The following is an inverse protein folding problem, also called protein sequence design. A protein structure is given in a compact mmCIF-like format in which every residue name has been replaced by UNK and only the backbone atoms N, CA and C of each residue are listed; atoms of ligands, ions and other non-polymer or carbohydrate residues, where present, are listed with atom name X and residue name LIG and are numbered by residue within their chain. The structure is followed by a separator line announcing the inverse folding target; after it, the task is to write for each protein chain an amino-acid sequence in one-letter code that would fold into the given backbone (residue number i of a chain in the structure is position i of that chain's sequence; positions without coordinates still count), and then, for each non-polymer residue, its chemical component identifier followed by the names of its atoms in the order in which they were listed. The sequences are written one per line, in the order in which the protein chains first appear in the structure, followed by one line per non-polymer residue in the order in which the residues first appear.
data_IF_625843541876
#
_entry.id   IF_625843541876
#
_cell.length_a   1.000
_cell.length_b   1.000
_cell.length_c   1.000
_cell.angle_alpha   90.00
_cell.angle_beta   90.00
_cell.angle_gamma   90.00
#
_symmetry.space_group_name_H-M   'P 1'
#
loop_
_entity.id
_entity.type
_entity.pdbx_description
1 polymer ?
#
# COMPACT_ATOMS: atom_id res chain seq x y z
N UNK A 1 -11.97 -15.14 -4.65
CA UNK A 1 -12.80 -14.18 -5.44
C UNK A 1 -12.76 -13.40 -4.17
N UNK A 2 -12.18 -11.63 -4.59
CA UNK A 2 -11.64 -10.89 -3.51
C UNK A 2 -13.27 -10.66 -3.39
N UNK A 3 -13.32 -10.61 -1.74
CA UNK A 3 -14.68 -10.09 -0.87
C UNK A 3 -14.27 -8.48 -0.75
N UNK A 4 -15.07 -8.46 -1.46
CA UNK A 4 -15.39 -6.80 -1.69
C UNK A 4 -15.29 -6.13 -0.21
N UNK A 5 -14.10 -5.10 -0.04
CA UNK A 5 -13.86 -4.74 0.92
C UNK A 5 -15.29 -3.52 0.87
N UNK A 6 -15.43 -3.42 2.30
CA UNK A 6 -16.79 -2.57 3.06
C UNK A 6 -17.17 -1.18 2.38
N UNK A 7 -17.59 -0.43 2.17
CA UNK A 7 -17.82 0.89 1.91
C UNK A 7 -16.59 1.73 2.93
N UNK A 8 -16.88 1.25 4.09
CA UNK A 8 -16.05 2.14 5.47
C UNK A 8 -15.01 1.73 4.85
N UNK A 9 -14.19 0.90 4.67
CA UNK A 9 -12.96 0.00 4.90
C UNK A 9 -12.48 1.30 3.26
N UNK A 10 -13.08 1.20 2.15
CA UNK A 10 -12.50 2.01 0.91
C UNK A 10 -12.64 3.66 1.46
N UNK A 11 -13.86 3.96 2.13
CA UNK A 11 -13.50 5.57 2.36
C UNK A 11 -12.53 5.51 3.22
N UNK A 12 -12.07 5.16 4.62
CA UNK A 12 -10.51 4.70 4.65
C UNK A 12 -9.35 5.04 4.31
N UNK A 13 -9.54 4.05 3.27
CA UNK A 13 -8.39 4.05 2.34
C UNK A 13 -8.10 4.68 1.93
N UNK A 14 -9.39 5.85 1.16
CA UNK A 14 -9.34 7.20 0.22
C UNK A 14 -8.68 8.19 1.55
N UNK A 15 -9.08 8.20 2.23
CA UNK A 15 -8.59 9.21 3.23
C UNK A 15 -7.30 9.15 3.51
N UNK A 16 -7.15 8.08 4.11
CA UNK A 16 -5.31 7.72 4.84
C UNK A 16 -4.17 7.54 3.33
N UNK A 17 -4.66 7.20 2.61
CA UNK A 17 -4.15 7.70 1.30
C UNK A 17 -3.68 9.18 0.82
N UNK A 18 -4.71 10.03 1.07
CA UNK A 18 -4.57 11.19 0.50
C UNK A 18 -3.59 11.98 2.27
N UNK A 19 -3.92 11.54 2.95
CA UNK A 19 -2.91 11.71 4.17
C UNK A 19 -1.67 11.11 4.25
N UNK A 20 -1.45 10.12 3.76
CA UNK A 20 0.15 9.40 3.16
C UNK A 20 0.91 10.15 2.08
N UNK A 21 0.01 11.04 1.58
CA UNK A 21 0.75 11.83 -0.25
C UNK A 21 0.78 12.20 0.42
N UNK A 22 0.07 13.52 1.44
CA UNK A 22 0.42 15.09 1.48
C UNK A 22 1.68 14.91 2.48
N UNK A 23 1.64 13.98 3.53
CA UNK A 23 2.54 13.22 4.62
C UNK A 23 4.22 13.44 3.92
N UNK A 24 4.16 12.47 2.76
CA UNK A 24 5.54 11.81 2.54
C UNK A 24 5.65 12.31 0.78
N UNK A 25 5.06 13.26 0.32
CA UNK A 25 5.41 13.47 -1.39
C UNK A 25 5.19 12.23 -2.26
N UNK A 26 4.44 10.80 -1.89
CA UNK A 26 4.42 9.57 -2.87
C UNK A 26 3.44 9.17 -2.58
N UNK A 27 2.57 8.26 -3.45
CA UNK A 27 1.66 7.92 -2.95
C UNK A 27 2.11 6.66 -2.24
N UNK A 28 0.94 5.86 -1.50
CA UNK A 28 1.17 4.65 -0.94
C UNK A 28 1.65 3.13 -1.59
N UNK A 29 2.70 2.50 -1.68
CA UNK A 29 3.38 1.79 -2.48
C UNK A 29 2.60 0.33 -1.74
N UNK A 30 2.56 -0.80 -2.04
CA UNK A 30 2.53 -2.26 -1.70
C UNK A 30 2.52 -3.17 -2.42
N UNK A 31 2.65 -4.22 -2.13
CA UNK A 31 2.39 -5.14 -3.14
C UNK A 31 1.42 -6.05 -2.66
N UNK A 32 0.53 -5.97 -3.02
CA UNK A 32 -1.27 -5.94 -3.09
C UNK A 32 -1.84 -7.88 -3.26
N UNK A 33 -0.62 -8.31 -3.66
CA UNK A 33 -0.48 -9.73 -3.89
C UNK A 33 -1.01 -11.02 -2.49
N UNK A 34 -2.15 -11.16 -2.67
CA UNK A 34 -2.51 -11.65 -1.33
C UNK A 34 -3.77 -11.13 -0.17
N UNK A 35 -3.70 -10.14 -0.22
CA UNK A 35 -4.02 -9.04 0.71
C UNK A 35 -5.63 -8.17 0.47
N UNK A 36 -6.28 -8.02 1.37
CA UNK A 36 -7.68 -7.75 1.37
C UNK A 36 -7.41 -6.05 1.43
N UNK A 37 -8.55 -5.64 1.48
CA UNK A 37 -8.95 -4.23 1.29
C UNK A 37 -8.72 -3.45 3.01
N UNK A 38 -8.97 -4.72 3.80
CA UNK A 38 -8.75 -4.15 5.53
C UNK A 38 -7.27 -4.12 5.84
N UNK A 39 -6.46 -5.44 5.13
CA UNK A 39 -5.07 -5.73 5.57
C UNK A 39 -4.32 -4.72 4.47
N UNK A 40 -4.55 -4.21 3.61
CA UNK A 40 -4.01 -2.67 3.01
C UNK A 40 -4.07 -1.55 3.92
N UNK A 41 -5.20 -1.22 4.37
CA UNK A 41 -5.79 -0.24 4.97
C UNK A 41 -5.14 -0.10 6.52
N UNK A 42 -4.97 -1.27 7.29
CA UNK A 42 -3.90 -1.93 8.44
C UNK A 42 -2.69 -1.31 8.37
N UNK A 43 -1.54 -1.65 7.04
CA UNK A 43 -0.55 -1.51 6.74
C UNK A 43 0.09 0.07 6.12
N UNK A 44 -1.47 0.53 5.82
CA UNK A 44 -1.25 2.03 5.45
C UNK A 44 -1.01 2.91 6.64
N UNK A 45 -1.72 2.68 7.91
CA UNK A 45 -2.37 2.94 9.11
C UNK A 45 -0.80 3.05 9.76
N UNK A 46 -0.25 1.35 9.84
CA UNK A 46 0.78 0.95 10.49
C UNK A 46 2.06 1.74 10.13
N UNK A 47 1.96 2.37 8.95
CA UNK A 47 3.23 3.04 7.93
C UNK A 47 3.00 4.42 8.17
N UNK A 48 2.31 5.56 8.08
CA UNK A 48 1.53 6.51 8.29
C UNK A 48 2.57 7.20 9.32
N UNK A 49 2.75 6.52 10.64
CA UNK A 49 3.97 7.14 11.11
C UNK A 49 4.84 7.47 11.16
N UNK A 50 5.67 6.37 10.00
CA UNK A 50 6.94 6.38 10.32
C UNK A 50 7.85 7.98 9.60
N UNK A 51 8.79 7.95 9.56
CA UNK A 51 9.70 9.03 9.07
C UNK A 51 9.88 8.75 7.59
N UNK A 52 10.05 9.92 6.43
CA UNK A 52 10.06 9.94 4.95
C UNK A 52 11.22 8.69 4.76
N UNK A 53 12.70 8.47 5.21
CA UNK A 53 13.61 8.11 5.02
C UNK A 53 13.58 6.50 5.21
N UNK A 54 12.38 5.91 6.25
CA UNK A 54 12.09 4.40 6.46
C UNK A 54 10.97 4.52 5.45
N UNK A 55 10.00 4.94 5.14
CA UNK A 55 9.24 4.72 4.48
C UNK A 55 9.30 4.82 3.18
N UNK A 56 10.00 5.50 2.57
CA UNK A 56 11.15 5.63 1.02
C UNK A 56 11.45 4.09 1.05
N UNK A 57 12.13 3.82 2.05
CA UNK A 57 12.89 2.34 1.78
C UNK A 57 12.11 1.34 2.18
N UNK A 58 11.23 1.02 2.56
CA UNK A 58 10.08 0.15 2.83
C UNK A 58 8.98 0.62 1.01
N UNK A 59 8.88 1.83 0.57
CA UNK A 59 7.71 1.81 -0.58
C UNK A 59 9.33 1.04 -1.87
N UNK A 60 10.12 1.13 -1.67
CA UNK A 60 11.24 0.87 -2.78
C UNK A 60 11.49 -0.51 -2.57
N UNK A 61 10.71 -1.24 -1.52
CA UNK A 61 10.93 -2.74 -1.32
C UNK A 61 9.70 -4.04 -1.54
N UNK A 62 8.62 -2.79 -1.74
CA UNK A 62 7.52 -3.30 -2.34
C UNK A 62 7.45 -3.33 -3.65
N UNK A 63 7.56 -2.03 -4.10
CA UNK A 63 8.03 -2.02 -5.81
C UNK A 63 8.77 -3.01 -5.98
N UNK A 64 9.70 -3.50 -5.70
CA UNK A 64 10.42 -4.77 -6.07
C UNK A 64 9.74 -5.66 -5.91
N UNK A 65 9.40 -6.18 -5.32
CA UNK A 65 8.30 -7.43 -5.07
C UNK A 65 7.61 -7.08 -6.40
N UNK A 66 6.98 -6.25 -6.52
CA UNK A 66 5.53 -5.97 -7.38
C UNK A 66 6.24 -6.23 -9.19
N UNK A 67 7.42 -5.47 -9.20
CA UNK A 67 8.37 -5.57 -10.48
C UNK A 67 8.84 -7.42 -10.41
N UNK A 68 9.21 -7.88 -9.81
CA UNK A 68 9.34 -9.09 -9.54
C UNK A 68 8.13 -10.48 -10.00
N UNK A 69 6.97 -10.11 -9.41
CA UNK A 69 5.67 -10.60 -9.95
C UNK A 69 5.30 -10.69 -11.42
N UNK A 70 5.66 -8.87 -11.69
CA UNK A 70 5.45 -9.08 -13.15
C UNK A 70 6.61 -9.74 -14.21
N UNK A 71 7.38 -9.71 -14.09
CA UNK A 71 8.81 -10.44 -14.75
C UNK A 71 8.42 -12.04 -14.49
N UNK A 72 8.16 -12.96 -13.18
CA UNK A 72 7.49 -14.03 -13.29
C UNK A 72 6.21 -14.65 -14.18
N UNK A 73 5.52 -13.53 -14.59
CA UNK A 73 4.04 -13.95 -15.35
C UNK A 73 4.65 -13.47 -17.12
N UNK A 74 5.65 -12.96 -17.37
CA UNK A 74 6.24 -12.97 -18.32
C UNK A 74 7.05 -13.96 -19.17
N UNK A 75 7.65 -14.84 -18.18
CA UNK A 75 8.71 -15.82 -17.94
C UNK A 75 7.56 -17.49 -18.22
#
# INVERSE_FOLDING_TARGET
GSVGASEETLSQLAEYNARYQEKFGFIFIVCATGKTADEMLELLKQRLPHDTETELRIAAGEQRKITRLRLEKLL
#
